data_IF_383555498713
#
_entry.id   IF_383555498713
#
_cell.length_a   1.000
_cell.length_b   1.000
_cell.length_c   1.000
_cell.angle_alpha   90.00
_cell.angle_beta   90.00
_cell.angle_gamma   90.00
#
_symmetry.space_group_name_H-M   'P 1'
#
loop_
_entity.id
_entity.type
_entity.pdbx_description
1 polymer ?
#
# COMPACT_ATOMS: atom_id res chain seq x y z
N UNK A 1 1.67 13.20 -7.38
CA UNK A 1 0.08 12.21 -7.41
C UNK A 1 -1.05 12.56 -6.41
N UNK A 2 -0.67 12.84 -5.07
CA UNK A 2 -2.10 13.52 -3.83
C UNK A 2 -2.44 15.02 -4.65
N UNK A 3 -1.70 15.78 -4.59
CA UNK A 3 -1.42 17.49 -4.96
C UNK A 3 -2.73 17.72 -6.37
N UNK A 4 -2.27 16.94 -6.87
CA UNK A 4 -3.00 16.82 -8.60
C UNK A 4 -3.88 15.67 -8.74
N UNK A 5 -4.08 15.37 -7.52
CA UNK A 5 -5.28 13.99 -7.42
C UNK A 5 -5.08 13.14 -8.38
N UNK A 6 -4.11 12.42 -8.74
CA UNK A 6 -3.43 11.75 -10.05
C UNK A 6 -3.24 10.31 -9.60
N UNK A 7 -5.02 9.81 -9.51
CA UNK A 7 -4.88 8.15 -9.21
C UNK A 7 -3.64 7.36 -10.19
N UNK A 8 -3.52 7.61 -11.53
CA UNK A 8 -2.62 6.50 -12.14
C UNK A 8 -1.35 6.44 -11.37
N UNK A 9 -1.01 7.89 -11.42
CA UNK A 9 0.12 8.57 -11.19
C UNK A 9 0.32 7.70 -9.28
N UNK A 10 -0.35 7.51 -8.31
CA UNK A 10 -0.69 6.97 -7.20
C UNK A 10 -0.25 5.00 -7.60
N UNK A 11 -0.68 4.12 -7.59
CA UNK A 11 -1.19 2.98 -8.06
C UNK A 11 0.15 2.50 -8.97
N UNK A 12 0.82 3.31 -9.58
CA UNK A 12 2.14 3.26 -10.28
C UNK A 12 3.05 3.89 -9.09
N UNK A 13 3.14 4.48 -8.27
CA UNK A 13 3.56 4.76 -6.94
C UNK A 13 3.74 3.31 -6.01
N UNK A 14 2.36 3.14 -5.73
CA UNK A 14 2.63 1.70 -5.14
C UNK A 14 3.33 0.53 -5.24
N UNK A 15 3.18 0.36 -6.92
CA UNK A 15 3.38 -0.74 -7.41
C UNK A 15 4.88 -0.69 -7.63
N UNK A 16 5.88 0.62 -7.64
CA UNK A 16 6.99 0.50 -7.36
C UNK A 16 7.43 0.39 -5.93
N UNK A 17 6.89 0.59 -5.08
CA UNK A 17 7.17 0.66 -3.84
C UNK A 17 7.07 -0.68 -3.42
N UNK A 18 6.15 -1.56 -4.19
CA UNK A 18 6.23 -3.48 -4.11
C UNK A 18 7.44 -3.67 -4.80
N UNK A 19 7.74 -3.27 -6.01
CA UNK A 19 8.88 -3.75 -6.61
C UNK A 19 10.23 -3.52 -5.88
N UNK A 20 10.41 -2.64 -5.07
CA UNK A 20 11.44 -1.78 -4.82
C UNK A 20 11.88 -2.95 -2.86
N UNK A 21 10.83 -3.28 -2.37
CA UNK A 21 10.68 -4.08 -1.21
C UNK A 21 10.70 -5.33 -1.29
N UNK A 22 10.54 -6.29 -2.53
CA UNK A 22 10.82 -7.10 -3.06
C UNK A 22 12.20 -7.42 -3.32
N UNK A 23 12.70 -6.90 -3.63
CA UNK A 23 14.29 -6.61 -4.15
C UNK A 23 14.54 -6.67 -2.81
N UNK A 24 14.56 -5.76 -1.94
CA UNK A 24 15.36 -5.27 -0.56
C UNK A 24 15.43 -6.30 0.40
N UNK A 25 14.05 -7.03 0.00
CA UNK A 25 13.79 -8.28 1.28
C UNK A 25 14.57 -9.29 0.98
N UNK A 26 15.28 -8.81 0.03
CA UNK A 26 16.25 -10.53 -0.78
C UNK A 26 15.79 -12.11 -0.39
N UNK A 27 14.44 -12.37 -0.31
CA UNK A 27 13.74 -13.12 -0.10
C UNK A 27 12.15 -13.16 -1.53
N UNK A 28 12.84 -14.11 -2.81
CA UNK A 28 12.25 -14.68 -3.79
C UNK A 28 11.03 -14.98 -3.38
N UNK A 29 10.91 -15.81 -2.27
CA UNK A 29 9.73 -17.10 -1.97
C UNK A 29 8.65 -15.94 -1.24
N UNK A 30 9.14 -14.90 -0.27
CA UNK A 30 7.90 -14.05 0.17
C UNK A 30 7.35 -13.57 -1.03
N UNK A 31 8.24 -12.63 -1.71
CA UNK A 31 7.94 -11.50 -3.28
C UNK A 31 7.12 -12.37 -3.64
N UNK A 32 7.00 -13.78 -4.19
CA UNK A 32 6.13 -14.49 -4.92
C UNK A 32 4.96 -14.67 -4.52
N UNK A 33 4.83 -14.79 -2.98
CA UNK A 33 3.36 -15.00 -2.10
C UNK A 33 3.03 -13.85 -2.35
N UNK A 34 3.35 -12.41 -1.92
CA UNK A 34 2.57 -11.15 -1.83
C UNK A 34 2.00 -10.78 -2.91
N UNK A 35 2.97 -11.05 -4.43
CA UNK A 35 2.51 -10.55 -5.64
C UNK A 35 1.21 -10.39 -5.85
N UNK A 36 0.54 -12.07 -6.13
CA UNK A 36 -0.82 -12.08 -6.43
C UNK A 36 -1.87 -10.92 -5.72
N UNK A 37 -1.56 -10.72 -4.20
CA UNK A 37 -2.38 -10.11 -3.37
C UNK A 37 -1.80 -8.76 -3.32
N UNK A 38 -1.06 -7.97 -3.14
CA UNK A 38 -0.93 -7.09 -3.73
C UNK A 38 -1.36 -6.23 -5.18
N UNK A 39 -1.31 -7.12 -6.21
CA UNK A 39 -2.44 -7.19 -7.79
C UNK A 39 -3.68 -6.87 -7.13
N UNK A 40 -4.24 -7.76 -6.29
CA UNK A 40 -5.64 -8.02 -5.69
C UNK A 40 -5.97 -6.63 -4.76
N UNK A 41 -5.38 -6.46 -4.50
CA UNK A 41 -5.09 -5.39 -3.15
C UNK A 41 -5.56 -3.60 -4.07
N UNK A 42 -4.56 -3.86 -5.01
CA UNK A 42 -4.75 -2.74 -6.03
C UNK A 42 -6.02 -2.41 -6.92
N UNK A 43 -6.27 -3.58 -7.18
CA UNK A 43 -7.41 -3.39 -7.84
C UNK A 43 -8.43 -3.12 -7.03
N UNK A 44 -8.70 -3.16 -5.94
CA UNK A 44 -9.79 -3.21 -4.60
C UNK A 44 -10.02 -1.84 -4.59
N UNK A 45 -8.73 -1.45 -4.43
CA UNK A 45 -8.73 -0.05 -4.09
C UNK A 45 -8.62 0.89 -5.28
N UNK A 46 -8.47 0.93 -6.23
CA UNK A 46 -8.65 1.12 -7.83
C UNK A 46 -10.41 1.50 -7.66
N UNK A 47 -10.92 0.10 -7.26
CA UNK A 47 -12.43 0.15 -7.94
C UNK A 47 -13.51 0.92 -6.94
N UNK A 48 -12.90 0.85 -5.55
CA UNK A 48 -13.98 1.37 -4.45
C UNK A 48 -13.59 2.64 -3.83
N UNK A 49 -12.13 3.16 -4.16
CA UNK A 49 -11.67 3.93 -3.19
C UNK A 49 -10.46 5.34 -3.64
N UNK A 50 -10.49 4.92 -5.58
CA UNK A 50 -9.80 5.98 -6.50
C UNK A 50 -10.47 7.15 -5.98
N UNK A 51 -11.70 7.63 -5.65
CA UNK A 51 -12.65 8.60 -5.39
C UNK A 51 -12.63 9.40 -4.22
N UNK A 52 -12.13 8.53 -3.34
CA UNK A 52 -12.03 9.26 -2.06
C UNK A 52 -10.77 8.58 -1.25
N UNK A 53 -10.14 7.97 -1.42
CA UNK A 53 -9.15 7.47 -0.32
C UNK A 53 -7.50 7.81 -0.68
N UNK A 54 -7.43 8.71 -1.80
CA UNK A 54 -6.32 8.54 -2.12
C UNK A 54 -5.34 9.39 -1.28
N UNK A 55 -5.67 10.20 -0.70
CA UNK A 55 -4.68 11.41 0.05
C UNK A 55 -4.65 10.13 1.58
N UNK A 56 -5.64 9.80 2.38
CA UNK A 56 -5.23 8.48 3.39
C UNK A 56 -4.38 7.97 2.93
N UNK A 57 -4.79 7.18 1.82
CA UNK A 57 -4.00 5.55 1.69
C UNK A 57 -2.21 6.03 0.91
N UNK A 58 -2.05 7.49 0.65
CA UNK A 58 -0.25 8.01 0.22
C UNK A 58 0.00 8.50 1.75
N UNK A 59 -0.88 8.73 2.57
CA UNK A 59 -0.48 9.04 3.66
C UNK A 59 0.00 8.30 4.44
N UNK A 60 -0.80 6.93 4.51
CA UNK A 60 -0.12 5.63 5.30
C UNK A 60 1.10 5.17 4.41
N UNK A 61 1.15 5.00 3.40
CA UNK A 61 2.32 4.66 2.78
C UNK A 61 3.96 5.07 2.80
N UNK A 62 3.62 7.08 2.61
CA UNK A 62 4.98 8.06 3.20
C UNK A 62 5.11 7.12 4.94
N UNK A 63 4.14 7.39 5.19
CA UNK A 63 4.77 6.70 6.80
C UNK A 63 5.38 5.58 6.76
N UNK A 64 4.78 4.35 6.24
CA UNK A 64 5.51 3.04 5.98
C UNK A 64 7.15 3.16 5.40
N UNK A 65 7.29 4.12 4.22
CA UNK A 65 8.27 4.20 3.53
C UNK A 65 9.54 5.29 4.25
N UNK A 66 9.21 5.98 5.07
CA UNK A 66 10.07 7.34 6.19
C UNK A 66 10.55 5.70 7.47
N UNK A 67 9.30 5.24 7.86
CA UNK A 67 9.96 4.11 9.17
C UNK A 67 11.06 2.87 8.13
N UNK A 68 11.21 2.55 6.85
CA UNK A 68 11.63 2.12 6.48
C UNK A 68 13.42 2.34 5.84
N UNK A 69 13.00 3.81 6.03
CA UNK A 69 14.61 4.90 5.45
C UNK A 69 15.33 5.01 6.71
N UNK A 70 14.51 5.42 7.86
CA UNK A 70 15.24 5.22 8.94
C UNK A 70 15.90 4.30 9.96
N UNK A 71 15.51 2.97 9.31
CA UNK A 71 15.36 1.46 9.32
C UNK A 71 15.70 1.07 10.74
N UNK A 72 13.88 1.73 10.95
CA UNK A 72 13.29 1.57 12.33
C UNK A 72 12.32 0.15 12.24
N UNK A 73 12.81 -1.03 12.08
CA UNK A 73 11.96 -2.25 11.85
C UNK A 73 10.46 -2.11 12.75
N UNK A 74 10.52 -1.75 14.50
CA UNK A 74 9.41 -2.00 14.77
C UNK A 74 8.27 -0.73 14.31
N UNK A 75 8.75 0.47 14.22
CA UNK A 75 7.92 1.33 13.21
C UNK A 75 7.57 0.94 12.13
N UNK A 76 7.83 0.81 11.02
CA UNK A 76 7.91 -0.38 9.84
C UNK A 76 6.84 -0.95 9.79
N UNK A 77 7.10 -1.90 11.09
CA UNK A 77 5.75 -3.23 10.96
C UNK A 77 4.75 -2.68 11.61
N UNK A 78 4.70 -1.24 12.27
CA UNK A 78 3.71 -1.19 12.80
C UNK A 78 3.02 -0.70 12.02
N UNK A 79 3.51 0.49 10.85
CA UNK A 79 2.98 1.45 9.90
C UNK A 79 2.50 0.58 8.93
N UNK A 80 3.01 -0.69 8.25
CA UNK A 80 2.74 -1.73 7.77
C UNK A 80 1.29 -2.38 7.82
N UNK A 81 1.06 -2.57 9.73
CA UNK A 81 -0.25 -3.01 10.20
C UNK A 81 -1.09 -1.89 10.49
N UNK A 82 -1.03 -0.92 10.14
CA UNK A 82 -2.17 0.33 10.21
C UNK A 82 -2.31 0.61 8.68
N UNK A 83 -1.28 0.08 7.55
CA UNK A 83 -2.18 0.53 6.30
C UNK A 83 -2.99 -0.61 5.92
N UNK A 84 -2.63 -2.33 6.51
CA UNK A 84 -3.22 -3.50 6.16
C UNK A 84 -4.74 -3.03 7.21
N UNK A 85 -4.79 -2.53 8.22
CA UNK A 85 -6.10 -2.34 9.27
C UNK A 85 -6.93 -1.44 8.29
N UNK A 86 -6.01 -0.21 7.34
CA UNK A 86 -7.25 0.76 6.49
C UNK A 86 -7.58 0.12 5.45
N UNK A 87 -6.90 -0.91 4.66
CA UNK A 87 -7.26 -1.40 3.67
C UNK A 87 -8.27 -2.50 3.60
N UNK A 88 -8.33 -2.90 5.02
CA UNK A 88 -9.12 -3.79 5.63
C UNK A 88 -11.07 -3.15 5.82
N UNK A 89 -10.57 -2.60 6.63
CA UNK A 89 -11.78 -1.23 6.88
C UNK A 89 -12.24 -1.14 5.60
N UNK A 90 -11.71 -0.34 4.96
CA UNK A 90 -12.19 0.02 3.24
C UNK A 90 -12.82 -1.16 2.60
N UNK A 91 -12.28 -2.61 2.71
CA UNK A 91 -12.98 -3.96 2.12
C UNK A 91 -14.75 -4.46 2.66
N UNK A 92 -14.65 -4.30 4.44
CA UNK A 92 -15.52 -4.39 4.97
C UNK A 92 -16.79 -3.48 4.55
N UNK A 93 -16.50 -1.66 4.84
CA UNK A 93 -17.67 -0.95 3.79
C UNK A 93 -17.49 -1.62 2.92
N UNK A 94 -17.24 -1.85 2.30
CA UNK A 94 -17.10 -2.31 0.26
C UNK A 94 -18.27 -3.46 0.22
N UNK A 95 -17.77 -4.55 1.04
CA UNK A 95 -18.77 -5.43 1.23
C UNK A 95 -19.94 -5.59 1.87
N UNK A 96 -20.43 -4.42 2.66
CA UNK A 96 -21.65 -4.00 3.70
C UNK A 96 -22.25 -3.18 2.48
N UNK A 97 -22.19 -2.60 1.29
CA UNK A 97 -22.60 -1.94 0.41
C UNK A 97 -23.54 -2.72 -0.36
#
# INVERSE_FOLDING_TARGET
>A
AVISSNVLAFIQADKALDEALAIAADNPFAARVAAPLQSHSRRFWYRYKADTGLAESAEHHVALIRSILDGDEEAAAKDAKKLMALLRGHAEVAATR
#
